data_IF_907339841289
#
_entry.id   IF_907339841289
#
_cell.length_a   1.000
_cell.length_b   1.000
_cell.length_c   1.000
_cell.angle_alpha   90.00
_cell.angle_beta   90.00
_cell.angle_gamma   90.00
#
_symmetry.space_group_name_H-M   'P 1'
#
loop_
_entity.id
_entity.type
_entity.pdbx_description
1 polymer ?
#
# COMPACT_ATOMS: atom_id res chain seq x y z
N UNK A 1 -22.43 2.88 20.60
CA UNK A 1 -21.08 2.31 20.50
C UNK A 1 -20.12 3.60 21.10
N UNK A 2 -19.03 3.32 21.71
CA UNK A 2 -18.54 4.43 22.67
C UNK A 2 -17.91 5.36 21.53
N UNK A 3 -17.91 6.44 21.74
CA UNK A 3 -17.14 7.65 20.73
C UNK A 3 -16.22 8.08 21.46
N UNK A 4 -14.51 8.13 21.10
CA UNK A 4 -13.34 8.71 21.34
C UNK A 4 -12.85 10.06 20.87
N UNK A 5 -12.82 10.58 21.89
CA UNK A 5 -12.41 12.22 21.59
C UNK A 5 -10.63 12.25 21.91
N UNK A 6 -9.98 12.73 20.72
CA UNK A 6 -8.74 12.46 20.62
C UNK A 6 -8.00 14.06 19.64
N UNK A 7 -6.99 14.20 19.51
CA UNK A 7 -6.34 15.36 18.30
C UNK A 7 -5.53 14.60 17.78
N UNK A 8 -5.66 15.03 15.98
CA UNK A 8 -4.31 14.58 14.87
C UNK A 8 -4.12 16.00 14.53
N UNK A 9 -2.26 16.60 14.85
CA UNK A 9 -2.07 18.05 14.18
C UNK A 9 -2.65 18.66 14.46
N UNK A 10 -3.66 19.17 15.83
CA UNK A 10 -4.09 19.65 16.61
C UNK A 10 -5.41 20.30 15.93
N UNK A 11 -6.06 19.26 15.17
CA UNK A 11 -7.54 19.20 14.72
C UNK A 11 -7.72 17.77 15.93
N UNK A 12 -9.00 18.48 16.06
CA UNK A 12 -9.96 17.93 17.17
C UNK A 12 -10.43 16.34 16.49
N UNK A 13 -10.58 15.48 16.62
CA UNK A 13 -11.49 14.17 16.38
C UNK A 13 -12.35 13.66 16.71
N UNK A 14 -13.15 13.08 16.76
CA UNK A 14 -13.59 12.15 17.49
C UNK A 14 -14.12 10.45 16.18
N UNK A 15 -13.94 9.57 16.76
CA UNK A 15 -14.12 7.99 16.42
C UNK A 15 -14.45 7.07 17.39
N UNK A 16 -15.05 5.75 16.35
CA UNK A 16 -15.86 5.10 17.27
C UNK A 16 -14.33 3.87 18.12
N UNK A 17 -14.58 3.32 19.26
CA UNK A 17 -13.46 2.75 20.09
C UNK A 17 -13.38 1.03 19.13
N UNK A 18 -11.70 1.66 19.15
CA UNK A 18 -11.61 0.09 18.17
C UNK A 18 -10.89 0.48 17.29
N UNK A 19 -11.51 1.79 16.69
CA UNK A 19 -10.86 2.38 14.79
C UNK A 19 -9.05 2.86 15.32
N UNK A 20 -9.02 2.28 14.57
CA UNK A 20 -7.08 2.99 14.20
C UNK A 20 -6.99 3.74 13.91
N UNK A 21 -5.68 4.25 14.14
CA UNK A 21 -5.53 6.19 13.90
C UNK A 21 -5.47 6.46 12.73
N UNK A 22 -5.13 5.28 11.67
CA UNK A 22 -5.13 5.90 10.37
C UNK A 22 -6.44 6.13 9.67
N UNK A 23 -7.07 4.37 9.71
CA UNK A 23 -8.64 4.77 9.47
C UNK A 23 -9.55 6.73 10.31
N UNK A 24 -9.13 6.46 11.32
CA UNK A 24 -9.82 7.67 12.23
C UNK A 24 -9.15 9.34 11.44
N UNK A 25 -7.77 9.01 10.47
CA UNK A 25 -7.59 10.25 9.91
C UNK A 25 -7.63 10.33 8.87
N UNK A 26 -7.84 8.60 7.61
CA UNK A 26 -8.69 8.64 6.86
C UNK A 26 -9.99 9.23 6.40
N UNK A 27 -10.73 9.07 7.49
CA UNK A 27 -12.20 9.32 7.93
C UNK A 27 -12.12 11.10 8.25
N UNK A 28 -11.76 11.57 8.39
CA UNK A 28 -11.67 13.53 8.60
C UNK A 28 -10.54 14.02 7.68
N UNK A 29 -10.00 13.14 6.79
CA UNK A 29 -9.61 13.96 5.70
C UNK A 29 -7.81 14.70 6.39
N UNK A 30 -7.19 13.60 6.98
CA UNK A 30 -5.79 14.26 7.47
C UNK A 30 -4.89 12.92 6.70
N UNK A 31 -4.14 13.12 6.22
CA UNK A 31 -3.57 12.19 5.34
C UNK A 31 -2.34 12.02 6.36
N UNK A 32 -2.34 10.81 6.46
CA UNK A 32 -0.94 9.89 6.71
C UNK A 32 -0.47 9.02 6.08
N UNK A 33 0.83 8.87 5.36
CA UNK A 33 1.70 8.40 4.33
C UNK A 33 1.26 6.61 4.49
N UNK A 34 0.85 6.15 3.78
CA UNK A 34 1.00 4.33 3.63
C UNK A 34 0.46 3.65 2.84
N UNK A 35 1.53 2.59 2.02
CA UNK A 35 1.07 1.97 1.27
C UNK A 35 0.64 0.58 1.10
N UNK A 36 0.46 -0.51 2.28
CA UNK A 36 -0.18 -1.79 2.66
C UNK A 36 -1.51 -1.99 3.26
N UNK A 37 -2.26 -0.30 4.11
CA UNK A 37 -3.44 -0.24 4.20
C UNK A 37 -4.72 0.08 3.50
N UNK A 38 -5.44 -0.47 3.22
CA UNK A 38 -6.91 -0.59 2.90
C UNK A 38 -7.96 -0.51 3.54
N UNK A 39 -9.05 0.30 3.52
CA UNK A 39 -10.04 0.14 4.74
C UNK A 39 -10.79 -1.07 4.56
N UNK A 40 -10.90 -1.42 3.49
CA UNK A 40 -11.62 -2.89 3.39
C UNK A 40 -10.82 -4.58 3.30
N UNK A 41 -9.67 -4.17 3.60
CA UNK A 41 -8.54 -5.82 4.20
C UNK A 41 -8.08 -5.17 5.33
N UNK A 42 -7.63 -6.76 6.13
CA UNK A 42 -7.31 -7.05 7.06
C UNK A 42 -5.38 -6.12 6.69
N UNK A 43 -5.66 -5.83 8.18
CA UNK A 43 -4.35 -5.02 8.20
C UNK A 43 -2.77 -5.59 8.45
N UNK A 44 -2.62 -5.35 7.49
CA UNK A 44 -0.74 -6.31 7.11
C UNK A 44 0.18 -5.49 7.87
N UNK A 45 0.51 -4.54 7.68
CA UNK A 45 1.74 -3.63 8.35
C UNK A 45 3.21 -3.58 8.24
N UNK A 46 2.85 -4.05 6.63
CA UNK A 46 4.32 -4.33 6.01
C UNK A 46 5.47 -2.81 5.72
N UNK A 47 4.28 -2.31 5.03
CA UNK A 47 5.35 -0.91 4.72
C UNK A 47 5.65 0.40 5.64
N UNK A 48 5.49 0.27 7.13
CA UNK A 48 6.15 0.82 7.46
C UNK A 48 6.36 2.64 7.27
N UNK A 49 5.67 2.80 6.75
CA UNK A 49 5.45 3.90 6.32
C UNK A 49 4.20 5.23 7.31
N UNK A 50 3.19 4.59 8.02
CA UNK A 50 2.38 5.24 8.59
C UNK A 50 2.75 5.42 9.89
N UNK A 51 4.18 5.29 10.45
CA UNK A 51 4.39 5.87 11.58
C UNK A 51 4.12 7.26 12.15
N UNK A 52 4.01 7.42 13.08
CA UNK A 52 3.30 8.65 13.83
C UNK A 52 4.04 8.97 15.43
N UNK A 53 3.99 9.91 15.70
CA UNK A 53 4.39 10.12 17.36
C UNK A 53 2.65 10.58 18.17
N UNK A 54 3.19 9.60 19.28
CA UNK A 54 1.83 9.49 19.96
C UNK A 54 1.84 10.06 20.71
N UNK A 55 1.14 10.75 21.78
CA UNK A 55 1.14 11.06 23.13
C UNK A 55 0.06 10.83 23.87
N UNK A 56 0.36 9.78 24.98
CA UNK A 56 -0.73 8.64 25.36
C UNK A 56 -0.76 8.62 27.44
N UNK A 57 -1.59 9.30 27.93
CA UNK A 57 -1.45 9.19 29.64
C UNK A 57 0.02 9.78 29.61
N UNK A 58 0.51 11.06 29.59
CA UNK A 58 1.38 11.81 29.69
C UNK A 58 2.54 10.95 28.97
N UNK A 59 2.96 9.76 28.31
CA UNK A 59 3.68 9.67 27.70
C UNK A 59 3.81 9.64 26.47
N UNK A 60 4.97 9.85 25.96
CA UNK A 60 5.25 10.41 24.14
C UNK A 60 5.81 9.09 23.63
N UNK A 61 5.70 8.54 22.67
CA UNK A 61 6.03 7.40 22.12
C UNK A 61 5.80 7.59 19.93
N UNK A 62 6.19 6.60 19.92
CA UNK A 62 6.17 6.57 18.19
C UNK A 62 5.37 5.03 18.02
N UNK A 63 4.57 5.38 17.22
CA UNK A 63 3.01 4.08 16.62
C UNK A 63 3.24 4.05 15.23
N UNK A 64 3.03 2.86 14.59
CA UNK A 64 2.27 2.84 13.26
C UNK A 64 0.83 3.06 13.58
N UNK A 65 0.27 4.13 12.77
CA UNK A 65 -1.08 4.32 13.07
C UNK A 65 -2.01 3.33 12.47
N UNK A 66 -1.77 2.73 11.54
CA UNK A 66 -2.65 1.56 10.92
C UNK A 66 -2.68 0.35 12.18
N UNK A 67 -1.96 0.15 13.11
CA UNK A 67 -1.93 -0.65 13.84
C UNK A 67 -2.57 -0.13 15.68
N UNK A 68 -2.17 1.16 15.70
CA UNK A 68 -2.75 1.31 17.06
C UNK A 68 -4.43 1.49 16.82
N UNK A 69 -4.86 1.49 17.80
CA UNK A 69 -6.11 1.78 18.09
C UNK A 69 -6.48 2.95 18.79
N UNK A 70 -7.07 4.29 18.38
CA UNK A 70 -7.58 5.74 18.91
C UNK A 70 -7.89 5.25 20.49
N UNK A 71 -7.42 6.57 21.52
CA UNK A 71 -7.41 6.10 22.83
C UNK A 71 -8.25 7.88 23.37
N UNK A 72 -9.24 7.91 24.54
CA UNK A 72 -9.39 9.52 25.29
C UNK A 72 -8.33 10.05 25.73
N UNK A 73 -8.29 11.50 24.89
CA UNK A 73 -7.36 12.31 25.05
C UNK A 73 -5.96 12.23 24.24
N UNK A 74 -5.77 10.90 23.54
CA UNK A 74 -4.52 10.82 22.46
C UNK A 74 -4.14 11.73 21.74
N UNK A 75 -2.96 12.78 21.83
CA UNK A 75 -2.75 13.61 21.26
C UNK A 75 -1.36 12.95 19.60
N UNK A 76 -1.82 12.90 18.58
CA UNK A 76 -1.47 12.25 17.67
C UNK A 76 -0.16 13.58 16.77
N UNK A 77 1.28 13.54 16.50
CA UNK A 77 1.65 14.11 15.40
C UNK A 77 1.85 13.23 13.99
N UNK A 78 1.56 13.95 13.29
CA UNK A 78 1.79 13.25 12.20
C UNK A 78 3.09 13.33 11.46
N UNK A 79 3.43 14.87 11.51
CA UNK A 79 5.10 14.93 10.76
C UNK A 79 5.78 15.61 11.44
N UNK A 80 6.82 15.18 12.77
CA UNK A 80 7.51 15.58 14.02
C UNK A 80 9.14 14.79 12.93
N UNK A 81 10.21 16.46 12.96
CA UNK A 81 11.03 15.72 12.35
C UNK A 81 11.67 14.39 12.69
N UNK A 82 11.61 13.58 13.49
CA UNK A 82 11.99 12.59 13.66
C UNK A 82 10.77 11.26 12.68
N UNK A 83 9.76 11.94 12.86
CA UNK A 83 8.89 10.67 11.60
C UNK A 83 9.23 10.90 10.39
N UNK A 84 9.29 12.61 10.18
CA UNK A 84 9.57 12.77 8.85
C UNK A 84 11.25 11.77 8.30
N UNK A 85 12.48 11.84 9.16
CA UNK A 85 13.42 10.96 8.92
C UNK A 85 13.12 9.72 8.93
N UNK A 86 12.16 8.91 9.88
CA UNK A 86 11.84 7.84 9.78
C UNK A 86 11.32 7.39 8.23
N UNK A 87 10.46 7.85 8.10
CA UNK A 87 9.65 7.71 6.48
C UNK A 87 10.91 7.94 5.75
N UNK A 88 11.49 8.40 5.95
CA UNK A 88 12.58 9.19 4.41
C UNK A 88 13.38 7.96 4.52
N UNK A 89 13.84 7.17 5.66
CA UNK A 89 14.93 6.02 5.33
C UNK A 89 13.69 4.83 4.90
N UNK A 90 12.51 4.43 5.48
CA UNK A 90 11.88 3.77 5.11
C UNK A 90 11.45 3.66 3.43
N UNK A 91 11.14 4.88 3.13
CA UNK A 91 11.11 4.93 1.48
C UNK A 91 12.37 4.98 0.73
N UNK A 92 13.68 5.10 1.08
CA UNK A 92 14.54 5.28 0.64
C UNK A 92 15.18 3.42 0.63
N UNK A 93 14.68 2.73 1.67
CA UNK A 93 15.00 1.22 1.16
C UNK A 93 14.08 0.57 0.68
N UNK A 94 12.62 0.62 0.05
CA UNK A 94 11.70 0.50 -0.59
C UNK A 94 12.08 0.87 -1.91
N UNK A 95 12.74 1.97 -2.45
CA UNK A 95 13.33 2.29 -3.51
C UNK A 95 14.71 1.53 -4.29
N UNK A 96 15.48 1.34 -2.89
CA UNK A 96 16.39 0.16 -3.50
C UNK A 96 16.44 -1.23 -4.01
N UNK A 97 15.24 -1.70 -3.54
CA UNK A 97 14.91 -2.70 -3.69
C UNK A 97 14.19 -2.69 -5.26
N UNK A 98 13.02 -1.74 -5.27
CA UNK A 98 11.87 -1.28 -6.49
C UNK A 98 12.91 -1.18 -7.82
N UNK A 99 12.44 -1.53 -9.10
CA UNK A 99 12.62 -1.07 -10.26
C UNK A 99 11.98 -0.07 -10.89
N UNK A 100 12.91 1.00 -10.72
CA UNK A 100 13.04 2.14 -11.08
C UNK A 100 12.56 2.55 -12.46
N UNK A 101 11.52 1.82 -13.42
CA UNK A 101 11.09 1.45 -14.64
C UNK A 101 10.14 2.33 -14.86
N UNK A 102 10.27 3.60 -14.51
CA UNK A 102 8.60 4.29 -14.25
C UNK A 102 8.39 4.79 -15.48
N UNK A 103 8.91 5.41 -16.53
CA UNK A 103 9.32 5.95 -17.96
C UNK A 103 7.91 4.50 -18.83
N UNK A 104 8.39 3.44 -18.16
CA UNK A 104 7.95 2.21 -18.85
C UNK A 104 6.92 1.49 -18.23
N UNK A 105 5.84 1.91 -16.77
CA UNK A 105 5.68 1.27 -16.25
C UNK A 105 3.95 1.83 -16.40
N UNK A 106 3.40 1.03 -16.10
CA UNK A 106 1.32 1.25 -16.97
C UNK A 106 1.05 1.93 -15.45
N UNK A 107 1.58 1.58 -14.14
CA UNK A 107 0.81 2.85 -13.23
C UNK A 107 1.52 3.75 -13.24
N UNK A 108 2.80 4.51 -13.80
CA UNK A 108 3.06 5.57 -13.52
C UNK A 108 1.73 6.77 -13.56
N UNK A 109 1.64 7.90 -12.98
CA UNK A 109 0.73 8.84 -12.43
C UNK A 109 -0.34 8.74 -11.57
N UNK A 110 -0.48 7.44 -11.24
CA UNK A 110 -1.29 7.12 -9.95
C UNK A 110 -0.32 6.12 -8.91
N UNK A 111 0.69 5.86 -8.82
CA UNK A 111 1.52 5.04 -8.38
C UNK A 111 1.76 5.40 -6.80
N UNK A 112 1.29 4.61 -5.80
CA UNK A 112 1.56 5.12 -4.35
C UNK A 112 2.77 5.22 -4.10
N UNK A 113 3.88 4.25 -4.70
CA UNK A 113 4.64 4.69 -4.41
C UNK A 113 5.67 6.36 -5.16
N UNK A 114 5.76 5.83 -6.30
CA UNK A 114 6.39 7.20 -6.60
C UNK A 114 5.53 8.37 -6.27
N UNK A 115 4.10 8.51 -5.92
CA UNK A 115 3.68 9.93 -5.35
C UNK A 115 4.01 10.17 -4.13
N UNK A 116 4.39 9.39 -2.85
CA UNK A 116 5.18 9.76 -1.75
C UNK A 116 6.58 10.28 -2.05
N UNK A 117 7.17 9.44 -2.69
CA UNK A 117 8.70 9.77 -3.18
C UNK A 117 9.01 10.93 -3.58
N UNK A 118 8.15 11.66 -4.34
CA UNK A 118 7.55 12.95 -5.01
C UNK A 118 7.55 14.02 -3.59
N UNK A 119 6.53 13.39 -3.06
CA UNK A 119 6.13 14.33 -1.46
C UNK A 119 7.57 14.83 -0.58
N UNK A 120 8.01 13.21 -0.55
CA UNK A 120 9.18 13.89 0.66
C UNK A 120 10.30 14.15 -0.49
N UNK A 121 10.56 14.19 -1.32
CA UNK A 121 11.71 15.17 -2.19
C UNK A 121 12.80 14.23 -2.39
N UNK A 122 12.57 12.76 -2.47
CA UNK A 122 13.80 11.86 -2.71
C UNK A 122 14.39 11.70 -3.84
N UNK A 123 15.22 11.84 -4.00
CA UNK A 123 15.79 10.96 -4.95
C UNK A 123 16.82 9.86 -4.63
N UNK A 124 16.46 8.43 -5.85
CA UNK A 124 17.20 7.14 -5.11
C UNK A 124 18.17 7.45 -5.42
N UNK A 125 19.16 6.50 -4.43
CA UNK A 125 20.25 5.87 -4.99
C UNK A 125 21.41 6.07 -3.64
N UNK A 126 20.94 6.54 -2.69
CA UNK A 126 21.62 6.26 -0.91
C UNK A 126 21.70 4.88 -0.64
N UNK A 127 21.25 4.07 -0.87
CA UNK A 127 21.26 2.69 -0.52
C UNK A 127 21.59 1.95 -1.95
N UNK A 128 22.85 1.57 -2.15
CA UNK A 128 23.44 0.58 -3.78
C UNK A 128 23.09 -1.11 -2.71
N UNK A 129 22.59 -1.43 -3.56
CA UNK A 129 21.84 -2.71 -3.44
C UNK A 129 21.88 -3.95 -4.65
N UNK A 130 22.55 -4.93 -4.27
CA UNK A 130 21.76 -5.32 -6.05
C UNK A 130 20.51 -5.98 -6.05
N UNK A 131 19.83 -5.45 -7.05
CA UNK A 131 18.30 -6.06 -6.92
C UNK A 131 18.07 -7.29 -7.30
N UNK A 132 17.11 -8.53 -6.81
CA UNK A 132 17.12 -9.50 -7.42
C UNK A 132 15.83 -9.23 -8.82
N UNK A 133 16.50 -9.98 -9.70
CA UNK A 133 15.55 -9.94 -10.64
C UNK A 133 14.81 -11.19 -11.48
N UNK A 134 13.47 -11.11 -11.24
CA UNK A 134 12.63 -12.09 -11.52
C UNK A 134 11.88 -11.64 -12.73
N UNK A 135 12.19 -12.69 -13.47
CA UNK A 135 10.97 -13.02 -15.06
C UNK A 135 9.54 -12.14 -14.54
N UNK A 136 8.97 -11.83 -15.87
CA UNK A 136 7.53 -10.81 -15.69
C UNK A 136 6.91 -12.49 -15.94
N UNK A 137 5.79 -12.51 -15.00
CA UNK A 137 4.87 -13.98 -15.07
C UNK A 137 3.76 -13.25 -16.03
N UNK A 138 3.60 -14.38 -17.29
CA UNK A 138 3.00 -13.47 -18.22
C UNK A 138 1.89 -15.55 -18.31
N UNK A 139 1.85 -16.22 -17.85
CA UNK A 139 1.14 -17.62 -17.67
C UNK A 139 -0.56 -17.16 -17.75
N UNK A 140 -1.14 -16.11 -17.59
CA UNK A 140 -2.15 -15.54 -17.34
C UNK A 140 -2.83 -15.30 -18.27
N UNK A 141 -4.11 -14.73 -19.61
CA UNK A 141 -4.47 -14.53 -20.36
C UNK A 141 -4.76 -12.64 -19.83
N UNK A 142 -5.16 -12.51 -19.17
CA UNK A 142 -5.76 -11.21 -18.26
C UNK A 142 -4.81 -10.40 -17.49
N UNK A 143 -3.90 -10.98 -16.94
CA UNK A 143 -3.04 -10.40 -15.65
C UNK A 143 -1.77 -10.88 -15.71
N UNK A 144 -1.06 -9.93 -15.58
CA UNK A 144 0.63 -10.18 -15.56
C UNK A 144 0.93 -9.20 -14.05
N UNK A 145 2.09 -10.21 -13.99
CA UNK A 145 2.76 -9.88 -12.32
C UNK A 145 4.29 -9.75 -12.58
N UNK A 146 4.75 -9.10 -12.44
CA UNK A 146 6.15 -8.09 -12.31
C UNK A 146 6.76 -7.75 -10.63
N UNK A 147 7.06 -8.89 -10.40
CA UNK A 147 7.68 -9.35 -8.72
C UNK A 147 8.71 -8.13 -8.79
N UNK A 148 9.67 -7.23 -9.14
CA UNK A 148 10.46 -6.87 -9.33
C UNK A 148 9.74 -5.17 -9.27
N UNK A 149 8.49 -4.90 -9.30
CA UNK A 149 8.13 -3.91 -8.51
C UNK A 149 7.09 -4.00 -7.59
N UNK A 150 7.01 -5.17 -7.05
CA UNK A 150 6.51 -5.48 -6.11
C UNK A 150 7.23 -5.09 -4.59
N UNK A 151 6.57 -4.37 -3.42
CA UNK A 151 7.01 -4.04 -2.23
C UNK A 151 6.67 -4.80 -1.31
N UNK A 152 5.94 -5.74 -1.60
CA UNK A 152 5.73 -7.43 -0.74
C UNK A 152 4.49 -6.43 0.29
N UNK A 153 3.58 -5.79 -0.06
CA UNK A 153 2.43 -5.41 0.99
C UNK A 153 1.24 -5.96 1.22
N UNK A 154 1.38 -7.04 0.70
CA UNK A 154 0.28 -7.96 0.81
C UNK A 154 -1.53 -7.41 0.41
N UNK A 155 -1.61 -6.57 -0.08
CA UNK A 155 -2.95 -6.30 -0.13
C UNK A 155 -3.80 -6.85 -1.01
N UNK A 156 -2.87 -7.52 -2.39
CA UNK A 156 -3.52 -8.65 -3.51
C UNK A 156 -4.06 -9.85 -2.89
N UNK A 157 -2.81 -10.43 -1.95
CA UNK A 157 -3.39 -11.43 -1.08
C UNK A 157 -4.49 -11.75 -0.28
N UNK A 158 -4.57 -10.54 0.59
CA UNK A 158 -5.41 -9.96 1.42
C UNK A 158 -6.62 -9.77 0.26
N UNK A 159 -7.04 -9.28 -0.59
CA UNK A 159 -7.66 -9.25 -1.78
C UNK A 159 -8.25 -10.43 -2.07
N UNK A 160 -7.76 -10.96 -2.75
CA UNK A 160 -7.93 -12.68 -3.06
C UNK A 160 -8.25 -13.36 -1.96
N UNK A 161 -7.94 -13.57 -1.04
CA UNK A 161 -8.54 -14.43 0.42
C UNK A 161 -10.07 -14.03 0.74
N UNK A 162 -9.76 -12.51 1.16
CA UNK A 162 -11.17 -11.79 2.06
C UNK A 162 -11.90 -11.16 1.29
N UNK A 163 -11.91 -10.88 0.02
CA UNK A 163 -13.11 -10.51 -0.75
C UNK A 163 -13.28 -11.41 -1.83
N UNK A 164 -12.36 -12.22 -2.93
CA UNK A 164 -12.85 -12.80 -3.47
C UNK A 164 -13.12 -14.37 -2.86
N UNK A 165 -12.34 -14.78 -1.52
CA UNK A 165 -12.52 -16.21 -0.99
C UNK A 165 -11.75 -17.24 -2.10
N UNK A 166 -11.16 -16.85 -3.09
CA UNK A 166 -10.10 -17.75 -3.76
C UNK A 166 -8.76 -17.87 -3.27
N UNK A 167 -8.37 -17.30 -2.66
CA UNK A 167 -6.90 -17.37 -2.39
C UNK A 167 -5.67 -17.62 -3.26
N UNK A 168 -5.72 -17.31 -4.74
CA UNK A 168 -5.05 -17.91 -5.60
C UNK A 168 -3.66 -17.70 -5.80
N UNK A 169 -3.66 -16.68 -4.60
CA UNK A 169 -2.15 -16.13 -4.76
C UNK A 169 -1.89 -15.99 -2.93
N UNK A 170 -0.47 -16.29 -2.87
CA UNK A 170 0.24 -15.72 -1.87
C UNK A 170 1.39 -15.60 -1.46
N UNK A 171 2.21 -15.40 -0.18
CA UNK A 171 3.61 -15.32 -0.40
C UNK A 171 4.02 -16.28 -0.61
N UNK A 172 4.95 -16.60 -0.92
CA UNK A 172 5.91 -17.72 -1.47
C UNK A 172 7.33 -17.07 -0.64
N UNK A 173 8.44 -18.38 -0.25
CA UNK A 173 9.43 -18.60 0.57
C UNK A 173 9.59 -17.21 1.74
N UNK A 174 10.85 -16.71 2.35
CA UNK A 174 10.78 -15.97 3.46
C UNK A 174 11.97 -14.99 2.93
N UNK A 175 12.53 -14.39 3.91
CA UNK A 175 13.02 -13.12 3.87
C UNK A 175 13.49 -12.21 2.64
N UNK A 176 14.63 -12.34 2.24
CA UNK A 176 15.23 -11.17 1.27
C UNK A 176 14.50 -12.60 -0.22
N UNK A 177 14.04 -13.33 0.24
CA UNK A 177 13.81 -14.17 -1.13
C UNK A 177 12.27 -14.37 -0.93
N UNK A 178 11.29 -13.95 -0.37
CA UNK A 178 10.06 -13.49 -0.11
C UNK A 178 9.50 -12.94 -1.86
N UNK A 179 8.03 -13.16 -2.64
CA UNK A 179 7.27 -13.07 -3.48
C UNK A 179 6.46 -13.57 -3.28
N UNK A 180 5.48 -12.39 -3.94
CA UNK A 180 4.07 -13.13 -4.44
C UNK A 180 3.68 -13.62 -5.47
N UNK A 181 3.30 -14.82 -5.28
CA UNK A 181 2.94 -15.89 -6.59
C UNK A 181 2.03 -16.96 -6.10
N UNK A 182 1.49 -17.92 -6.84
CA UNK A 182 0.80 -19.06 -6.86
C UNK A 182 1.57 -20.47 -6.66
N UNK A 183 1.34 -21.27 -5.08
CA UNK A 183 1.52 -22.13 -5.00
C UNK A 183 2.77 -23.10 -6.10
N UNK A 184 3.90 -23.30 -5.34
CA UNK A 184 4.43 -24.25 -6.54
C UNK A 184 4.91 -23.42 -7.27
N UNK A 185 5.14 -22.10 -7.94
CA UNK A 185 5.10 -21.88 -9.23
C UNK A 185 4.07 -22.10 -10.14
N UNK A 186 2.93 -22.99 -10.11
CA UNK A 186 2.21 -23.33 -11.02
C UNK A 186 1.30 -21.94 -11.51
N UNK A 187 1.06 -22.30 -12.91
CA UNK A 187 -0.18 -21.43 -13.27
C UNK A 187 -0.89 -20.51 -12.97
N UNK A 188 -1.32 -19.60 -12.42
CA UNK A 188 -2.18 -18.71 -12.24
C UNK A 188 -3.84 -19.05 -12.43
N UNK A 189 -4.31 -20.20 -11.31
CA UNK A 189 -5.83 -20.35 -11.64
C UNK A 189 -6.40 -19.17 -10.58
N UNK A 190 -7.53 -18.80 -11.43
CA UNK A 190 -8.52 -17.42 -11.04
C UNK A 190 -9.29 -17.21 -11.15
N UNK A 191 -10.37 -16.13 -10.50
CA UNK A 191 -11.64 -15.80 -11.37
C UNK A 191 -11.26 -14.77 -12.21
N UNK A 192 -10.03 -14.22 -12.46
CA UNK A 192 -9.90 -13.03 -13.34
C UNK A 192 -10.64 -11.81 -12.67
N UNK A 193 -11.01 -11.43 -11.78
CA UNK A 193 -11.92 -10.51 -11.05
C UNK A 193 -11.04 -9.23 -11.26
N UNK A 194 -9.95 -8.96 -11.29
CA UNK A 194 -8.69 -8.13 -11.52
C UNK A 194 -8.45 -7.54 -9.95
N UNK A 195 -9.68 -7.55 -8.68
CA UNK A 195 -8.92 -7.13 -7.67
C UNK A 195 -7.45 -7.12 -6.87
N UNK A 196 -6.43 -8.00 -7.41
CA UNK A 196 -5.07 -7.83 -7.70
C UNK A 196 -4.60 -6.67 -7.53
N UNK A 197 -5.01 -6.04 -9.48
CA UNK A 197 -5.02 -4.78 -9.97
C UNK A 197 -4.84 -3.59 -9.26
N UNK A 198 -6.44 -3.51 -9.02
CA UNK A 198 -7.19 -2.31 -8.37
C UNK A 198 -6.63 -2.20 -7.19
N UNK A 199 -6.13 -3.17 -5.98
CA UNK A 199 -5.79 -2.76 -5.16
C UNK A 199 -3.84 -2.62 -4.80
N UNK A 200 -3.50 -3.03 -5.93
CA UNK A 200 -1.73 -2.99 -5.98
C UNK A 200 -1.01 -1.39 -6.52
N UNK A 201 -0.23 -0.97 -5.27
CA UNK A 201 -0.06 0.42 -5.14
C UNK A 201 0.86 0.76 -5.73
N UNK A 202 1.59 -0.31 -6.45
CA UNK A 202 2.34 0.12 -7.57
C UNK A 202 2.44 -0.74 -8.55
N UNK A 203 3.11 -0.91 -10.16
CA UNK A 203 3.04 -1.52 -10.87
C UNK A 203 2.85 -2.90 -11.17
N UNK A 204 2.98 -3.61 -9.89
CA UNK A 204 3.56 -4.91 -10.27
C UNK A 204 2.83 -6.09 -10.70
N UNK A 205 1.27 -5.89 -10.16
CA UNK A 205 0.14 -6.53 -10.84
C UNK A 205 -0.77 -5.17 -12.06
N UNK A 206 -0.38 -6.06 -13.18
CA UNK A 206 -1.13 -5.25 -14.48
C UNK A 206 -1.98 -5.93 -15.06
N UNK A 207 -2.99 -4.88 -15.86
CA UNK A 207 -3.72 -5.83 -16.92
C UNK A 207 -3.02 -6.13 -18.02
N UNK A 208 -3.00 -6.81 -18.69
CA UNK A 208 -2.44 -7.31 -19.98
C UNK A 208 -3.20 -6.72 -21.29
N UNK A 209 -4.85 -6.70 -20.82
CA UNK A 209 -5.45 -6.44 -22.14
C UNK A 209 -5.34 -4.71 -22.18
N UNK A 210 -5.07 -3.96 -21.27
CA UNK A 210 -5.46 -2.63 -21.43
C UNK A 210 -3.59 -2.53 -21.92
N UNK A 211 -2.36 -3.30 -21.60
CA UNK A 211 -1.17 -2.36 -22.20
C UNK A 211 -0.91 -1.57 -22.35
N UNK A 212 0.26 -0.56 -22.00
CA UNK A 212 0.86 0.85 -22.21
C UNK A 212 -0.15 1.43 -22.76
N UNK A 213 -1.53 1.67 -23.60
CA UNK A 213 -2.61 2.25 -23.83
C UNK A 213 -2.30 4.19 -23.89
N UNK A 214 -2.17 4.62 -22.91
CA UNK A 214 -1.30 6.21 -21.81
C UNK A 214 -1.22 6.14 -20.90
N UNK A 215 -1.39 7.08 -19.99
CA UNK A 215 -0.39 7.66 -19.23
C UNK A 215 -2.48 7.89 -17.98
N UNK A 216 -1.89 7.57 -16.69
CA UNK A 216 -3.00 7.99 -16.10
C UNK A 216 -3.60 9.76 -16.02
N UNK A 217 -3.06 10.48 -16.83
CA UNK A 217 -3.79 11.50 -16.48
C UNK A 217 -3.99 11.77 -18.08
N UNK A 218 -4.48 10.77 -19.07
CA UNK A 218 -4.69 10.88 -20.46
C UNK A 218 -5.54 10.25 -20.22
N UNK A 219 -6.37 9.49 -19.45
CA UNK A 219 -7.53 8.32 -19.19
C UNK A 219 -9.14 9.75 -18.77
N UNK A 220 -9.62 9.12 -19.19
CA UNK A 220 -11.05 10.29 -18.88
C UNK A 220 -12.10 9.13 -18.13
N UNK A 221 -12.32 9.80 -17.07
CA UNK A 221 -12.97 8.39 -16.25
C UNK A 221 -14.55 8.71 -16.36
N UNK A 222 -15.15 7.78 -16.24
CA UNK A 222 -16.46 7.61 -16.99
C UNK A 222 -17.41 6.57 -15.84
N UNK A 223 -18.57 7.34 -14.90
CA UNK A 223 -19.07 6.40 -14.03
C UNK A 223 -19.91 5.40 -14.53
N UNK A 224 -19.83 4.25 -14.43
CA UNK A 224 -20.32 3.13 -15.02
C UNK A 224 -20.65 2.18 -14.07
N UNK A 225 -21.66 1.33 -14.43
CA UNK A 225 -22.41 -0.12 -13.66
C UNK A 225 -21.32 -1.48 -14.11
N UNK A 226 -20.94 -2.33 -13.43
CA UNK A 226 -20.16 -3.43 -13.70
C UNK A 226 -21.18 -4.25 -14.02
N UNK A 227 -20.91 -4.55 -15.45
CA UNK A 227 -21.95 -6.20 -15.85
C UNK A 227 -22.07 -6.94 -15.57
N UNK A 228 -21.59 -7.57 -14.47
CA UNK A 228 -21.16 -9.04 -14.12
C UNK A 228 -21.71 -8.85 -12.54
N UNK A 229 -22.08 -7.82 -11.86
CA UNK A 229 -22.33 -7.70 -10.38
C UNK A 229 -23.36 -6.70 -10.03
N UNK A 230 -23.11 -5.77 -10.93
CA UNK A 230 -24.23 -4.23 -10.83
C UNK A 230 -25.07 -4.14 -9.11
#
# INVERSE_FOLDING_TARGET
>A
MNIINFVIDDKPISAPEGTNIFQAALDNNVYIPGLCYHPKLSQFGGCRLCFVEVTERKRTGHRFACAHPVSEGMIVKVNTPKVSRYRKSVMEYLLAHHELSCPTCDKSGECGLQNITYEMNLAPGRFKTVRSHHPVIRDNPVLELNRNRCILCGRCVSACKEIEGIGAIDFQSRGFKTVIGTAFDRPLECSFCGGCVAVCPTGAWQDRTLGFKGRAWEFNSTPTICPYCS
#
